data_IF_399614210453
#
_entry.id   IF_399614210453
#
_cell.length_a   1.000
_cell.length_b   1.000
_cell.length_c   1.000
_cell.angle_alpha   90.00
_cell.angle_beta   90.00
_cell.angle_gamma   90.00
#
_symmetry.space_group_name_H-M   'P 1'
#
loop_
_entity.id
_entity.type
_entity.pdbx_description
1 polymer ?
#
# COMPACT_ATOMS: atom_id res chain seq x y z
N UNK A 1 32.09 -21.28 -0.74
CA UNK A 1 31.77 -20.47 -0.28
C UNK A 1 31.43 -19.66 -1.94
N UNK A 2 30.37 -19.88 -2.38
CA UNK A 2 30.03 -19.53 -3.54
C UNK A 2 29.08 -18.59 -3.10
N UNK A 3 29.13 -16.94 -3.87
CA UNK A 3 28.04 -16.03 -3.90
C UNK A 3 27.41 -16.46 -5.13
N UNK A 4 25.83 -17.08 -4.81
CA UNK A 4 24.72 -16.49 -5.53
C UNK A 4 24.49 -14.97 -5.92
N UNK A 5 25.35 -14.67 -6.52
CA UNK A 5 24.74 -12.95 -7.43
C UNK A 5 24.34 -13.30 -8.51
N UNK A 6 22.60 -13.04 -8.70
CA UNK A 6 21.90 -13.06 -9.83
C UNK A 6 22.17 -11.74 -10.28
N UNK A 7 23.30 -10.95 -10.37
CA UNK A 7 23.95 -9.58 -11.25
C UNK A 7 24.62 -10.13 -12.14
N UNK A 8 24.12 -10.18 -13.12
CA UNK A 8 24.92 -10.17 -14.60
C UNK A 8 25.57 -8.20 -14.87
N UNK A 9 26.22 -7.62 -14.54
CA UNK A 9 27.44 -6.33 -14.79
C UNK A 9 27.38 -6.84 -16.28
N UNK A 10 27.04 -5.61 -17.08
CA UNK A 10 27.17 -5.20 -18.42
C UNK A 10 27.94 -4.37 -18.48
N UNK A 11 29.34 -4.57 -19.18
CA UNK A 11 30.22 -3.07 -18.92
C UNK A 11 29.61 -2.20 -20.31
N UNK A 12 28.62 -2.54 -20.88
CA UNK A 12 28.09 -1.68 -22.29
C UNK A 12 26.84 -0.93 -21.41
N UNK A 13 26.72 -0.01 -20.85
CA UNK A 13 25.85 0.79 -20.22
C UNK A 13 25.90 1.69 -19.29
N UNK A 14 25.23 3.08 -18.78
CA UNK A 14 26.02 3.34 -17.73
C UNK A 14 24.80 3.04 -16.61
N UNK A 15 23.71 2.44 -17.09
CA UNK A 15 22.95 1.44 -15.96
C UNK A 15 21.79 2.68 -15.79
N UNK A 16 20.96 2.19 -14.22
CA UNK A 16 19.86 3.06 -14.14
C UNK A 16 20.61 4.16 -13.23
N UNK A 17 20.23 5.06 -13.59
CA UNK A 17 21.04 6.61 -12.61
C UNK A 17 20.15 6.40 -11.17
N UNK A 18 20.92 6.61 -10.11
CA UNK A 18 20.82 6.97 -8.74
C UNK A 18 19.62 6.81 -8.18
N UNK A 19 19.06 8.35 -8.97
CA UNK A 19 17.48 8.53 -9.03
C UNK A 19 16.74 7.81 -9.88
N UNK A 20 16.90 6.90 -10.94
CA UNK A 20 16.47 6.45 -11.88
C UNK A 20 14.91 5.34 -11.26
N UNK A 21 14.12 5.24 -12.33
CA UNK A 21 13.19 4.01 -11.76
C UNK A 21 12.87 3.32 -13.47
N UNK A 22 12.71 2.39 -13.44
CA UNK A 22 12.24 1.39 -14.58
C UNK A 22 11.51 0.71 -14.98
N UNK A 23 9.92 1.05 -15.11
CA UNK A 23 8.90 0.62 -15.50
C UNK A 23 8.52 0.25 -16.54
N UNK A 24 8.58 -1.52 -16.48
CA UNK A 24 8.22 -1.76 -17.55
C UNK A 24 6.59 -2.41 -17.93
N UNK A 25 6.32 -2.35 -19.04
CA UNK A 25 5.00 -1.95 -19.22
C UNK A 25 4.78 -3.12 -20.51
N UNK A 26 3.53 -4.03 -19.98
CA UNK A 26 2.95 -4.91 -20.80
C UNK A 26 1.46 -5.71 -20.94
N UNK A 27 1.05 -5.88 -22.03
CA UNK A 27 -0.10 -5.99 -22.20
C UNK A 27 -0.52 -7.59 -22.29
N UNK A 28 -0.08 -8.57 -21.38
CA UNK A 28 0.18 -9.80 -21.79
C UNK A 28 -1.15 -10.35 -21.29
N UNK A 29 -1.91 -11.64 -21.88
CA UNK A 29 -3.03 -12.60 -21.06
C UNK A 29 -2.59 -13.56 -20.00
N UNK A 30 -2.55 -13.42 -18.95
CA UNK A 30 -1.43 -14.34 -18.23
C UNK A 30 -2.77 -15.04 -17.44
N UNK A 31 -2.55 -16.17 -16.20
CA UNK A 31 -3.66 -16.52 -15.41
C UNK A 31 -3.74 -15.63 -14.45
N UNK A 32 -2.80 -14.22 -14.09
CA UNK A 32 -3.68 -13.31 -13.15
C UNK A 32 -4.90 -12.72 -13.78
N UNK A 33 -4.61 -12.57 -15.21
CA UNK A 33 -5.90 -11.68 -15.72
C UNK A 33 -7.07 -12.56 -15.78
N UNK A 34 -7.21 -13.46 -14.46
CA UNK A 34 -8.95 -14.00 -14.31
C UNK A 34 -9.57 -13.24 -13.78
N UNK A 35 -10.95 -13.74 -13.87
CA UNK A 35 -12.27 -12.86 -12.89
C UNK A 35 -12.36 -11.42 -13.22
N UNK A 36 -11.97 -10.53 -12.45
CA UNK A 36 -12.41 -8.89 -12.24
C UNK A 36 -11.02 -8.45 -12.19
N UNK A 37 -9.44 -9.25 -12.81
CA UNK A 37 -8.36 -8.46 -12.51
C UNK A 37 -8.02 -7.91 -14.17
N UNK A 38 -8.05 -5.59 -13.79
CA UNK A 38 -8.23 -5.57 -14.82
C UNK A 38 -6.37 -5.36 -15.16
N UNK A 39 -5.57 -5.15 -14.07
CA UNK A 39 -4.03 -5.18 -14.69
C UNK A 39 -3.50 -5.73 -12.94
N UNK A 40 -2.32 -5.98 -13.24
CA UNK A 40 -1.74 -6.47 -11.84
C UNK A 40 0.25 -6.04 -12.10
N UNK A 41 0.65 -5.45 -11.06
CA UNK A 41 2.07 -4.42 -10.79
C UNK A 41 2.73 -5.18 -9.84
N UNK A 42 4.17 -5.01 -9.29
CA UNK A 42 4.87 -5.48 -8.41
C UNK A 42 6.40 -4.91 -8.46
N UNK A 43 7.14 -4.79 -7.63
CA UNK A 43 8.64 -4.18 -7.90
C UNK A 43 9.22 -5.56 -8.26
N UNK A 44 10.10 -5.63 -9.16
CA UNK A 44 10.95 -6.65 -9.44
C UNK A 44 12.45 -6.46 -8.58
N UNK A 45 12.90 -5.41 -8.73
CA UNK A 45 14.21 -5.04 -8.42
C UNK A 45 14.41 -4.31 -7.22
N UNK A 46 15.03 -4.05 -6.27
CA UNK A 46 15.33 -3.18 -5.01
C UNK A 46 16.47 -3.22 -5.04
N UNK A 47 17.21 -1.86 -4.68
CA UNK A 47 18.65 -0.59 -4.83
C UNK A 47 19.05 -2.02 -3.56
N UNK A 48 20.41 -2.13 -3.38
CA UNK A 48 20.75 -3.24 -2.41
C UNK A 48 21.68 -2.24 -0.70
N UNK A 49 21.34 -1.05 -1.25
CA UNK A 49 22.14 -0.17 0.00
C UNK A 49 20.80 0.33 0.46
N UNK A 50 19.80 0.95 -0.43
CA UNK A 50 18.42 2.06 0.12
C UNK A 50 17.09 0.99 0.38
N UNK A 51 17.20 -0.54 0.21
CA UNK A 51 16.31 -0.79 -0.16
C UNK A 51 14.63 -0.43 -1.09
N UNK A 52 15.34 0.79 -2.01
CA UNK A 52 14.19 1.04 -2.51
C UNK A 52 14.08 0.31 -4.36
N UNK A 53 12.72 0.28 -4.33
CA UNK A 53 12.22 0.02 -5.48
C UNK A 53 12.81 0.82 -6.95
N UNK A 54 13.68 0.01 -7.42
CA UNK A 54 14.37 0.31 -8.55
C UNK A 54 13.89 0.10 -10.26
N UNK A 55 13.48 -1.41 -10.25
CA UNK A 55 12.88 -1.63 -11.12
C UNK A 55 11.25 -2.61 -10.47
N UNK A 56 10.39 -1.79 -11.57
CA UNK A 56 8.46 -2.61 -11.45
C UNK A 56 8.40 -2.87 -12.69
N UNK A 57 7.24 -3.70 -12.93
CA UNK A 57 5.69 -3.71 -13.83
C UNK A 57 5.14 -3.46 -13.70
N UNK A 58 4.39 -3.55 -14.70
CA UNK A 58 2.51 -3.50 -14.84
C UNK A 58 2.50 -4.28 -15.86
N UNK A 59 1.35 -5.10 -15.91
CA UNK A 59 1.13 -6.04 -16.69
C UNK A 59 -0.57 -5.45 -16.72
N UNK A 60 -0.87 -4.77 -17.69
CA UNK A 60 -2.85 -4.65 -18.56
C UNK A 60 -3.02 -6.23 -18.91
N UNK A 61 -4.56 -6.32 -18.51
CA UNK A 61 -5.00 -7.69 -18.96
C UNK A 61 -5.81 -7.54 -20.14
N UNK A 62 -5.36 -7.75 -21.31
CA UNK A 62 -6.06 -7.45 -22.63
C UNK A 62 -7.65 -7.40 -22.57
N UNK A 63 -7.92 -6.33 -22.80
CA UNK A 63 -9.51 -6.20 -22.93
C UNK A 63 -10.29 -6.16 -21.83
N UNK A 64 -9.54 -5.55 -20.87
CA UNK A 64 -10.13 -5.45 -19.11
C UNK A 64 -10.13 -3.68 -18.50
N UNK A 65 -9.59 -2.64 -20.41
CA UNK A 65 -9.46 -1.17 -19.72
C UNK A 65 -10.14 -0.87 -20.83
N UNK A 66 -10.93 0.39 -20.81
CA UNK A 66 -11.60 0.99 -21.75
C UNK A 66 -10.44 1.89 -21.84
N UNK A 67 -10.86 2.95 -23.54
CA UNK A 67 -10.12 4.19 -23.55
C UNK A 67 -10.71 5.18 -24.01
N UNK A 68 -12.33 5.03 -23.98
CA UNK A 68 -12.97 6.10 -24.48
C UNK A 68 -13.63 6.67 -22.81
N UNK A 69 -14.49 7.57 -23.05
CA UNK A 69 -15.11 8.31 -21.92
C UNK A 69 -16.34 7.38 -21.43
N UNK A 70 -16.92 7.11 -20.40
CA UNK A 70 -16.09 7.39 -19.16
C UNK A 70 -15.37 6.34 -18.16
N UNK A 71 -15.05 5.23 -19.63
CA UNK A 71 -14.26 4.34 -18.77
C UNK A 71 -12.56 4.23 -18.89
N UNK A 72 -12.03 5.31 -19.12
CA UNK A 72 -10.78 5.81 -19.43
C UNK A 72 -10.27 6.48 -18.31
N UNK A 73 -11.51 6.98 -17.49
CA UNK A 73 -11.27 7.29 -16.01
C UNK A 73 -10.77 6.45 -15.05
N UNK A 74 -11.60 5.17 -15.07
CA UNK A 74 -11.45 3.52 -14.44
C UNK A 74 -10.47 3.56 -14.56
N UNK A 75 -9.67 3.19 -15.93
CA UNK A 75 -8.47 2.46 -16.55
C UNK A 75 -7.55 3.29 -15.83
N UNK A 76 -7.38 4.58 -16.33
CA UNK A 76 -6.76 5.48 -15.14
C UNK A 76 -6.03 5.21 -13.95
N UNK A 77 -7.05 5.45 -12.90
CA UNK A 77 -7.06 4.83 -11.90
C UNK A 77 -6.60 3.10 -11.36
N UNK A 78 -7.21 2.35 -11.93
CA UNK A 78 -6.30 0.96 -12.39
C UNK A 78 -4.62 1.52 -12.29
N UNK A 79 -4.51 1.62 -13.75
CA UNK A 79 -2.87 2.11 -13.71
C UNK A 79 -2.33 2.81 -13.20
N UNK A 80 -2.82 4.30 -12.19
CA UNK A 80 -1.80 4.74 -11.09
C UNK A 80 -2.08 3.92 -9.87
N UNK A 81 -3.31 2.83 -9.51
CA UNK A 81 -3.02 2.05 -8.47
C UNK A 81 -2.16 0.96 -8.74
N UNK A 82 -1.62 0.43 -9.26
CA UNK A 82 -1.23 -0.71 -10.14
C UNK A 82 0.43 0.02 -9.96
N UNK A 83 0.72 1.21 -10.52
CA UNK A 83 1.91 2.17 -10.36
C UNK A 83 2.36 1.99 -9.07
N UNK A 84 1.29 2.34 -8.45
CA UNK A 84 1.72 2.01 -6.91
C UNK A 84 2.22 0.84 -6.14
N UNK A 85 1.98 0.06 -6.43
CA UNK A 85 2.24 -1.26 -6.04
C UNK A 85 4.14 -1.80 -6.67
N UNK A 86 4.28 -1.36 -7.96
CA UNK A 86 5.11 -1.27 -8.63
C UNK A 86 6.59 -0.48 -7.68
N UNK A 87 5.81 0.66 -7.28
CA UNK A 87 7.17 1.35 -6.60
C UNK A 87 6.97 0.91 -5.08
N UNK A 88 6.63 0.01 -4.42
CA UNK A 88 6.79 -0.62 -3.44
C UNK A 88 5.05 -0.51 -2.60
N UNK A 89 4.02 -0.06 -2.61
CA UNK A 89 3.14 -0.54 -1.89
C UNK A 89 2.82 -1.61 -1.54
N UNK A 90 3.50 -2.36 -1.15
CA UNK A 90 3.13 -4.17 -1.23
C UNK A 90 3.68 -4.49 0.35
N UNK A 91 2.62 -5.75 0.77
CA UNK A 91 3.27 -6.53 1.85
C UNK A 91 4.51 -6.74 2.00
N UNK A 92 5.46 -7.29 0.63
CA UNK A 92 6.11 -7.90 0.58
C UNK A 92 7.77 -6.92 1.06
N UNK A 93 7.35 -5.53 0.50
CA UNK A 93 8.15 -4.38 0.66
C UNK A 93 7.97 -3.74 1.81
N UNK A 94 7.03 -3.30 2.45
CA UNK A 94 6.70 -2.67 3.84
C UNK A 94 8.42 -3.28 4.80
N UNK A 95 8.36 -4.40 5.38
CA UNK A 95 9.62 -4.96 5.90
C UNK A 95 11.05 -3.80 5.71
N UNK A 96 10.68 -3.76 4.03
CA UNK A 96 11.82 -2.77 3.67
C UNK A 96 12.23 -1.56 4.11
N UNK A 97 11.10 -0.55 4.67
CA UNK A 97 10.78 0.48 4.88
C UNK A 97 12.19 0.88 5.75
N UNK A 98 12.57 2.21 5.36
CA UNK A 98 13.86 3.09 6.30
C UNK A 98 13.21 4.11 7.20
N UNK A 99 13.53 4.91 8.15
CA UNK A 99 13.65 5.50 8.75
C UNK A 99 13.78 6.94 7.86
N UNK A 100 13.79 8.25 7.99
CA UNK A 100 14.31 9.69 7.33
C UNK A 100 15.97 9.59 7.34
N UNK A 101 16.23 8.77 8.41
CA UNK A 101 17.40 8.95 8.14
C UNK A 101 18.44 7.95 7.54
N UNK A 102 17.72 7.32 6.90
CA UNK A 102 18.20 5.73 6.08
C UNK A 102 17.95 4.68 6.74
N UNK A 103 18.14 4.53 8.29
CA UNK A 103 18.30 3.46 8.73
C UNK A 103 17.17 2.63 8.65
N UNK A 104 17.47 1.16 8.59
CA UNK A 104 16.29 0.31 8.49
C UNK A 104 15.02 0.39 9.51
N UNK A 105 13.97 0.74 9.27
CA UNK A 105 12.79 0.52 10.21
C UNK A 105 13.37 -1.35 11.07
N UNK A 106 13.15 -2.39 10.25
CA UNK A 106 13.02 -3.79 10.26
C UNK A 106 14.41 -4.32 10.46
N UNK A 107 14.93 -4.50 11.72
CA UNK A 107 15.94 -5.52 12.28
C UNK A 107 16.76 -6.10 10.82
N UNK A 108 18.22 -6.19 10.81
CA UNK A 108 18.33 -6.55 9.14
C UNK A 108 19.33 -8.43 9.60
N UNK A 109 19.10 -9.22 8.92
CA UNK A 109 20.14 -10.29 9.61
C UNK A 109 21.31 -10.55 8.76
N UNK A 110 22.21 -10.91 8.94
CA UNK A 110 24.14 -11.22 8.24
C UNK A 110 23.85 -10.91 6.79
N UNK A 111 22.37 -11.44 5.85
CA UNK A 111 22.72 -11.04 4.63
C UNK A 111 21.72 -9.28 4.16
N UNK A 112 21.64 -8.81 5.30
CA UNK A 112 21.04 -7.25 5.02
C UNK A 112 19.48 -7.68 4.72
N UNK A 113 19.24 -8.57 4.58
CA UNK A 113 17.39 -8.80 4.96
C UNK A 113 16.61 -8.70 5.96
N UNK A 114 15.38 -8.46 6.00
CA UNK A 114 14.48 -8.51 7.33
C UNK A 114 14.44 -9.75 7.80
N UNK A 115 14.63 -9.69 9.19
CA UNK A 115 15.27 -10.47 10.23
C UNK A 115 14.53 -11.46 10.54
N UNK A 116 13.18 -11.11 9.97
CA UNK A 116 11.61 -11.62 10.39
C UNK A 116 10.59 -12.32 9.53
N UNK A 117 10.26 -13.82 9.13
CA UNK A 117 9.56 -14.61 8.29
C UNK A 117 8.08 -15.09 9.33
N UNK A 118 7.10 -14.73 8.23
CA UNK A 118 6.08 -15.27 8.47
C UNK A 118 6.14 -17.14 8.07
N UNK A 119 5.13 -17.75 8.44
CA UNK A 119 4.74 -19.10 7.86
C UNK A 119 4.89 -19.36 6.86
N UNK A 120 4.47 -18.59 5.68
CA UNK A 120 4.58 -18.74 4.55
C UNK A 120 6.13 -18.16 3.88
N UNK A 121 7.07 -18.25 4.82
CA UNK A 121 8.36 -17.08 4.32
C UNK A 121 8.56 -15.89 4.36
N UNK A 122 7.14 -15.35 4.10
CA UNK A 122 7.47 -13.44 3.82
C UNK A 122 7.90 -12.89 5.25
N UNK A 123 8.63 -11.99 5.07
CA UNK A 123 9.28 -11.38 5.29
C UNK A 123 8.30 -10.31 6.14
N UNK A 124 8.29 -9.86 7.45
CA UNK A 124 7.56 -9.29 8.57
C UNK A 124 7.85 -8.38 9.15
N UNK A 125 7.27 -6.71 9.14
CA UNK A 125 7.53 -5.12 9.14
C UNK A 125 7.73 -5.44 11.05
N UNK A 126 8.82 -4.56 11.09
CA UNK A 126 8.92 -3.70 12.86
C UNK A 126 7.26 -3.54 13.23
N UNK A 127 7.18 -3.31 14.46
CA UNK A 127 5.76 -2.82 15.16
C UNK A 127 5.52 -1.19 15.25
N UNK A 128 7.05 -0.66 15.10
CA UNK A 128 7.40 1.01 14.52
C UNK A 128 6.62 1.06 13.01
N UNK A 129 6.57 0.21 12.32
CA UNK A 129 6.07 0.53 11.01
C UNK A 129 4.35 -0.47 10.79
N UNK A 130 4.23 -1.87 10.76
CA UNK A 130 2.52 -2.44 11.29
C UNK A 130 2.66 -3.07 12.26
N UNK A 131 1.34 -2.69 13.28
CA UNK A 131 1.22 -3.53 14.08
C UNK A 131 -0.13 -4.02 13.82
N UNK A 132 -0.39 -4.96 14.92
CA UNK A 132 -1.70 -5.57 15.20
C UNK A 132 -2.65 -4.67 15.81
N UNK A 133 -3.30 -4.37 15.70
CA UNK A 133 -4.17 -3.53 16.54
C UNK A 133 -5.96 -4.29 16.83
N UNK A 134 -6.36 -4.43 17.98
CA UNK A 134 -7.25 -5.37 18.20
C UNK A 134 -8.49 -4.05 18.69
N UNK A 135 -9.36 -4.03 18.00
CA UNK A 135 -10.90 -2.69 18.30
C UNK A 135 -12.30 -4.00 18.59
N UNK A 136 -13.02 -3.52 19.62
CA UNK A 136 -14.23 -3.59 19.95
C UNK A 136 -15.10 -3.60 18.85
N UNK A 137 -15.94 -4.41 18.64
CA UNK A 137 -16.78 -4.22 16.88
C UNK A 137 -17.96 -4.89 17.11
N UNK A 138 -18.75 -4.34 17.01
CA UNK A 138 -20.44 -4.51 17.27
C UNK A 138 -21.08 -4.41 15.56
N UNK A 139 -21.49 -5.38 14.90
CA UNK A 139 -22.60 -5.90 14.37
C UNK A 139 -24.20 -6.13 14.43
N UNK A 140 -24.88 -6.76 13.76
CA UNK A 140 -25.80 -6.74 13.75
C UNK A 140 -26.16 -7.97 14.88
N UNK A 141 -25.29 -8.95 14.68
CA UNK A 141 -24.91 -9.96 15.68
C UNK A 141 -24.34 -10.11 16.97
N UNK A 142 -24.19 -8.44 17.88
CA UNK A 142 -23.74 -8.78 18.49
C UNK A 142 -22.14 -8.22 18.84
N UNK A 143 -21.49 -8.07 19.83
CA UNK A 143 -20.01 -7.69 20.08
C UNK A 143 -18.98 -8.93 19.79
N UNK A 144 -18.03 -8.26 19.23
CA UNK A 144 -16.72 -9.39 19.09
C UNK A 144 -15.48 -8.24 18.92
N UNK A 145 -14.43 -9.14 19.17
CA UNK A 145 -13.01 -8.65 18.81
C UNK A 145 -12.58 -8.79 17.78
N UNK A 146 -12.49 -7.09 16.93
CA UNK A 146 -11.63 -7.60 15.63
C UNK A 146 -10.31 -7.29 15.52
N UNK A 147 -9.24 -7.77 14.88
CA UNK A 147 -7.69 -7.48 14.73
C UNK A 147 -8.01 -6.88 13.18
N UNK A 148 -6.85 -5.81 13.43
CA UNK A 148 -6.49 -5.34 12.04
C UNK A 148 -4.76 -4.99 11.92
N UNK A 149 -4.33 -4.83 10.96
CA UNK A 149 -2.90 -4.75 10.89
C UNK A 149 -3.16 -3.52 10.24
N UNK A 150 -2.23 -2.59 11.13
CA UNK A 150 -2.55 -1.07 10.45
C UNK A 150 -1.04 -0.35 10.33
N UNK A 151 -0.32 0.48 9.64
CA UNK A 151 0.47 1.23 9.56
C UNK A 151 0.59 1.99 10.81
N UNK A 152 1.36 2.38 11.34
CA UNK A 152 1.72 3.48 12.95
C UNK A 152 3.05 4.33 12.56
N UNK A 153 3.32 4.99 11.58
CA UNK A 153 4.75 5.59 10.84
C UNK A 153 4.22 6.93 10.85
N UNK A 154 4.52 7.96 11.12
CA UNK A 154 4.19 9.29 11.89
C UNK A 154 3.48 9.79 10.76
N UNK A 155 3.85 10.02 9.40
CA UNK A 155 3.37 10.78 8.67
C UNK A 155 1.95 9.94 7.75
N UNK A 156 2.21 8.92 7.46
CA UNK A 156 0.37 8.12 7.46
C UNK A 156 -0.53 8.46 8.73
N UNK A 157 -0.19 8.05 10.18
CA UNK A 157 -1.15 7.83 10.61
C UNK A 157 -1.24 9.23 11.17
N UNK A 158 -0.47 10.88 10.64
CA UNK A 158 -0.81 11.86 11.10
C UNK A 158 -1.72 12.59 9.67
N UNK A 159 -1.61 12.01 8.75
CA UNK A 159 -2.22 12.41 7.40
C UNK A 159 -3.91 11.53 7.66
N UNK A 160 -3.94 10.35 8.46
CA UNK A 160 -5.50 9.73 8.14
C UNK A 160 -6.13 10.04 9.95
N UNK A 161 -5.36 10.49 10.58
CA UNK A 161 -5.93 11.37 11.77
C UNK A 161 -6.42 12.71 11.38
N UNK A 162 -5.55 13.81 10.38
CA UNK A 162 -6.01 15.09 9.93
C UNK A 162 -7.53 14.27 9.23
N UNK A 163 -7.20 13.26 8.03
CA UNK A 163 -8.31 13.49 7.24
C UNK A 163 -9.58 13.12 7.76
N UNK A 164 -9.60 12.19 8.73
CA UNK A 164 -10.75 11.46 9.42
C UNK A 164 -11.25 12.83 10.50
N UNK A 165 -10.51 13.66 10.97
CA UNK A 165 -10.40 14.20 12.07
C UNK A 165 -10.73 13.57 13.69
N UNK A 166 -9.74 12.56 13.42
CA UNK A 166 -9.61 11.63 14.98
C UNK A 166 -8.57 11.59 15.49
N UNK A 167 -7.86 12.31 16.22
CA UNK A 167 -6.77 12.23 17.07
C UNK A 167 -6.43 11.20 17.96
N UNK A 168 -7.22 10.36 18.27
CA UNK A 168 -7.49 9.13 18.91
C UNK A 168 -6.89 8.12 17.58
N UNK A 169 -7.25 8.00 16.55
CA UNK A 169 -6.81 7.13 15.59
C UNK A 169 -5.42 6.20 16.04
N UNK A 170 -5.09 5.03 16.08
CA UNK A 170 -4.24 4.25 16.62
C UNK A 170 -3.41 3.68 15.13
N UNK A 171 -3.89 3.66 14.02
CA UNK A 171 -3.13 3.23 12.83
C UNK A 171 -3.75 3.82 11.69
N UNK A 172 -3.31 3.57 10.54
CA UNK A 172 -3.95 3.33 9.09
C UNK A 172 -4.34 1.79 9.32
N UNK A 173 -5.53 1.51 9.19
CA UNK A 173 -5.83 0.04 8.80
C UNK A 173 -5.36 -0.48 6.81
N UNK A 174 -4.93 -1.65 7.49
CA UNK A 174 -4.87 -2.27 5.81
C UNK A 174 -5.94 -3.12 5.38
N UNK A 175 -6.18 -3.43 4.43
CA UNK A 175 -6.98 -4.86 4.22
C UNK A 175 -6.99 -5.80 4.66
N UNK A 176 -7.93 -6.56 4.83
CA UNK A 176 -8.02 -7.93 5.92
C UNK A 176 -9.08 -8.50 5.49
N UNK A 177 -9.31 -8.94 3.90
CA UNK A 177 -10.55 -9.11 3.14
C UNK A 177 -9.43 -9.98 2.06
N UNK A 178 -9.78 -11.10 1.72
CA UNK A 178 -9.47 -11.88 0.03
C UNK A 178 -7.57 -11.76 -0.17
N UNK A 179 -6.82 -11.60 1.20
CA UNK A 179 -5.27 -11.60 1.32
C UNK A 179 -5.10 -13.28 1.29
N UNK A 180 -3.52 -13.38 1.45
CA UNK A 180 -2.60 -14.80 1.04
C UNK A 180 -2.56 -14.71 2.68
N UNK A 181 -1.75 -13.53 3.27
CA UNK A 181 -1.02 -13.24 4.45
C UNK A 181 -1.65 -12.68 5.52
N UNK A 182 -1.31 -12.29 6.83
CA UNK A 182 -1.71 -11.21 7.63
C UNK A 182 -2.22 -9.92 7.37
N UNK A 183 -1.24 -9.79 6.44
CA UNK A 183 -0.96 -8.05 6.26
C UNK A 183 -1.32 -7.83 4.70
N UNK A 184 -2.50 -6.94 4.40
CA UNK A 184 -2.96 -6.28 2.73
C UNK A 184 -1.24 -5.99 2.37
N UNK A 185 -1.50 -5.59 0.97
CA UNK A 185 -1.42 -4.80 0.21
C UNK A 185 -1.99 -3.45 -0.28
N UNK A 186 -3.01 -3.41 0.76
CA UNK A 186 -3.81 -2.15 0.08
C UNK A 186 -4.53 -2.11 1.44
N UNK A 187 -5.01 -0.44 1.28
CA UNK A 187 -5.24 -0.03 2.65
C UNK A 187 -7.05 -0.41 2.69
N UNK A 188 -7.51 -0.41 3.77
CA UNK A 188 -8.69 -1.23 4.11
C UNK A 188 -9.85 -0.80 3.39
N UNK A 189 -10.63 -1.27 2.95
CA UNK A 189 -11.91 -0.73 1.40
C UNK A 189 -13.36 0.30 2.05
N UNK A 190 -13.83 -0.61 3.61
CA UNK A 190 -14.48 0.38 4.49
C UNK A 190 -14.19 1.67 4.39
N UNK A 191 -13.27 2.14 5.09
CA UNK A 191 -12.44 3.10 5.78
C UNK A 191 -11.92 4.07 4.76
N UNK A 192 -10.90 3.33 3.41
CA UNK A 192 -10.39 4.24 2.52
C UNK A 192 -11.17 4.64 1.31
N UNK A 193 -12.20 3.42 1.08
CA UNK A 193 -13.09 3.50 -0.34
C UNK A 193 -12.41 4.08 -1.45
N UNK A 194 -12.67 5.79 -2.00
CA UNK A 194 -12.08 6.29 -3.05
C UNK A 194 -10.54 6.63 -2.85
N UNK A 195 -10.17 5.67 -2.03
CA UNK A 195 -8.53 6.15 -1.79
C UNK A 195 -7.94 5.29 -3.01
N UNK A 196 -6.97 5.93 -3.96
CA UNK A 196 -6.08 5.13 -4.79
C UNK A 196 -5.60 3.62 -4.53
N UNK A 197 -5.24 3.33 -3.52
CA UNK A 197 -4.88 1.99 -2.78
C UNK A 197 -5.57 1.20 -1.76
N UNK A 198 -6.50 1.68 -2.03
CA UNK A 198 -7.82 0.92 -1.12
C UNK A 198 -8.23 -0.31 -1.87
N UNK A 199 -8.37 -1.41 -1.14
CA UNK A 199 -8.38 -2.69 -2.13
C UNK A 199 -10.06 -2.68 -2.88
N UNK A 200 -10.39 -1.88 -2.96
CA UNK A 200 -11.71 -0.95 -3.94
C UNK A 200 -11.27 0.43 -4.72
N UNK A 201 -10.97 -0.42 -5.68
CA UNK A 201 -10.67 0.84 -6.95
C UNK A 201 -12.24 1.31 -7.10
N UNK A 202 -12.49 2.97 -7.36
CA UNK A 202 -13.51 3.90 -7.60
C UNK A 202 -13.28 4.39 -8.56
N UNK A 203 -14.12 5.00 -9.78
CA UNK A 203 -14.23 5.97 -10.50
C UNK A 203 -13.69 7.72 -10.17
N UNK A 204 -13.82 7.51 -8.62
CA UNK A 204 -13.71 8.66 -8.27
C UNK A 204 -12.84 8.78 -6.94
N UNK A 205 -11.73 7.93 -7.46
CA UNK A 205 -10.21 7.95 -6.50
C UNK A 205 -9.47 8.92 -6.36
N UNK A 206 -8.88 9.05 -4.99
CA UNK A 206 -7.95 10.40 -4.86
C UNK A 206 -6.53 9.67 -4.71
N UNK A 207 -5.60 10.01 -5.38
CA UNK A 207 -4.21 10.01 -4.99
C UNK A 207 -3.90 10.82 -3.44
N UNK A 208 -4.17 10.71 -2.41
CA UNK A 208 -4.44 11.28 -1.33
C UNK A 208 -3.50 11.81 -0.30
N UNK A 209 -3.65 12.61 0.52
CA UNK A 209 -2.35 12.50 1.40
C UNK A 209 -2.00 11.48 2.14
N UNK A 210 -2.82 10.31 2.18
CA UNK A 210 -2.25 9.37 3.03
C UNK A 210 -1.68 8.55 2.49
N UNK A 211 -1.86 8.00 0.77
CA UNK A 211 -0.93 6.84 -0.05
C UNK A 211 0.36 8.04 -0.18
N UNK A 212 0.47 9.23 -0.47
CA UNK A 212 1.39 9.93 -0.59
C UNK A 212 2.46 10.07 0.73
N UNK A 213 1.85 10.08 1.99
CA UNK A 213 2.83 9.89 3.05
C UNK A 213 3.38 8.14 3.20
N UNK A 214 2.78 7.41 2.67
CA UNK A 214 3.36 5.99 2.56
C UNK A 214 4.35 6.55 1.73
N UNK A 215 4.89 6.81 0.46
CA UNK A 215 5.64 7.19 -0.29
C UNK A 215 6.75 7.81 0.45
N UNK A 216 6.16 8.88 1.67
CA UNK A 216 7.43 9.45 2.11
C UNK A 216 7.91 8.71 3.32
N UNK A 217 7.22 8.33 4.27
CA UNK A 217 7.19 7.15 5.23
C UNK A 217 8.28 5.85 4.80
N UNK A 218 8.11 5.51 3.94
CA UNK A 218 8.99 4.36 3.22
C UNK A 218 10.50 4.30 3.28
N UNK A 219 10.33 6.26 3.10
CA UNK A 219 12.11 6.99 2.78
C UNK A 219 12.39 6.28 2.08
N UNK A 220 11.90 5.82 0.84
CA UNK A 220 12.09 5.95 -0.37
C UNK A 220 12.02 6.71 -1.61
N UNK A 221 11.31 7.63 -1.12
CA UNK A 221 10.62 8.79 -1.65
C UNK A 221 11.04 10.11 -1.49
N UNK A 222 11.32 11.20 -2.20
CA UNK A 222 10.66 12.63 -1.71
C UNK A 222 9.19 12.99 -2.40
N UNK A 223 8.09 13.55 -1.55
CA UNK A 223 6.94 14.01 -1.68
C UNK A 223 6.44 15.06 -2.05
N UNK A 224 5.81 15.75 -3.03
CA UNK A 224 5.08 17.16 -3.43
C UNK A 224 3.87 16.84 -2.59
N UNK A 225 3.60 17.26 -1.53
CA UNK A 225 2.55 17.10 -1.05
C UNK A 225 1.13 18.74 -1.75
N UNK A 226 1.53 18.88 -2.15
CA UNK A 226 1.10 20.39 -3.04
C UNK A 226 0.11 19.61 -4.64
N UNK A 227 0.71 18.22 -4.86
CA UNK A 227 -0.05 17.52 -5.67
C UNK A 227 -1.13 16.26 -5.32
N UNK A 228 -1.05 16.40 -4.24
CA UNK A 228 -2.01 15.81 -3.31
C UNK A 228 -3.37 15.99 -3.51
N UNK A 229 -4.07 14.83 -4.19
CA UNK A 229 -5.78 14.98 -4.39
C UNK A 229 -6.87 14.95 -3.63
N UNK A 230 -7.73 15.94 -3.49
CA UNK A 230 -8.78 16.16 -2.74
C UNK A 230 -9.68 15.01 -2.51
N UNK A 231 -9.24 14.34 -1.32
CA UNK A 231 -9.81 13.12 -0.96
C UNK A 231 -11.07 13.26 -0.52
N UNK A 232 -12.44 13.11 -0.78
CA UNK A 232 -13.58 13.40 0.17
C UNK A 232 -14.23 12.13 1.50
N UNK A 233 -14.02 11.44 0.70
CA UNK A 233 -14.78 9.75 1.25
C UNK A 233 -14.46 9.75 3.11
N UNK A 234 -15.17 9.77 4.33
CA UNK A 234 -15.01 9.97 5.28
C UNK A 234 -14.05 10.89 6.33
N UNK A 235 -13.95 12.16 5.22
CA UNK A 235 -13.46 13.22 5.76
C UNK A 235 -14.40 14.09 6.84
N UNK A 236 -13.68 14.01 7.66
CA UNK A 236 -13.95 14.71 8.56
C UNK A 236 -14.80 14.22 9.96
N UNK A 237 -15.17 12.88 9.31
CA UNK A 237 -16.53 12.15 9.95
C UNK A 237 -16.29 11.99 11.77
N UNK A 238 -14.90 12.24 11.52
CA UNK A 238 -14.43 11.81 13.41
C UNK A 238 -14.57 10.48 13.42
N UNK A 239 -14.12 9.74 14.74
CA UNK A 239 -13.33 8.64 15.57
C UNK A 239 -14.18 7.15 15.49
N UNK A 240 -15.43 7.49 15.38
CA UNK A 240 -16.98 6.69 15.08
C UNK A 240 -16.77 5.99 13.95
N UNK A 241 -16.85 7.00 13.05
CA UNK A 241 -16.13 7.03 11.24
C UNK A 241 -15.17 5.96 10.98
N UNK A 242 -13.90 6.39 11.56
CA UNK A 242 -12.63 5.49 11.58
C UNK A 242 -12.60 4.23 12.34
N UNK A 243 -13.05 4.03 13.47
CA UNK A 243 -12.77 2.92 14.38
C UNK A 243 -13.70 2.08 14.49
N UNK A 244 -14.73 2.40 14.42
CA UNK A 244 -16.19 1.16 14.50
C UNK A 244 -16.65 1.11 13.16
N UNK A 245 -17.86 -0.24 13.11
CA UNK A 245 -18.43 -0.63 12.34
C UNK A 245 -19.55 0.21 11.53
N UNK A 246 -19.25 -0.41 10.05
CA UNK A 246 -20.80 0.25 9.59
C UNK A 246 -21.96 0.61 10.55
N UNK A 247 -22.14 -0.47 11.24
CA UNK A 247 -23.32 -1.16 11.74
C UNK A 247 -23.39 -0.01 13.18
N UNK A 248 -22.36 0.00 13.75
CA UNK A 248 -22.19 0.99 15.07
C UNK A 248 -22.54 2.32 14.49
N UNK A 249 -21.62 2.67 13.63
CA UNK A 249 -21.87 4.10 12.97
C UNK A 249 -22.95 4.77 12.43
N UNK A 250 -23.66 3.45 12.14
CA UNK A 250 -25.63 3.47 11.58
C UNK A 250 -25.73 4.20 12.57
N UNK A 251 -26.03 3.21 13.63
CA UNK A 251 -26.77 3.77 14.77
C UNK A 251 -26.42 4.93 15.89
N UNK A 252 -25.52 5.29 15.71
CA UNK A 252 -25.03 6.73 16.39
C UNK A 252 -25.67 7.62 15.80
N UNK A 253 -25.42 7.32 14.32
CA UNK A 253 -26.13 8.61 13.03
C UNK A 253 -27.22 8.85 13.23
N UNK A 254 -27.95 7.50 14.05
CA UNK A 254 -29.70 7.66 14.05
C UNK A 254 -30.04 8.61 15.26
N UNK A 255 -29.37 8.66 16.26
CA UNK A 255 -29.40 9.21 17.38
C UNK A 255 -29.23 11.06 16.84
#
# INVERSE_FOLDING_TARGET
MELNREFKTYNNGSGIPSAGYILLVDAINTRTCSGSTAAFASSCLMDEETDRPILGFVNVCPGKMGVDYPEDRNSLGIFLHEIGHALGFSSSNFPFMRFPNGKARTPRDDKRKPKYKDQYGNYIPSNNTITKITRTWRSTAGWFTKDFYAFVTPKILNAARKHFTCNRLDGADLENQYQTGPIGSHWEGRTYSSEIMAGRIQVDYSVSRVTLSFFEDSGWYTVDYSKAMKWEYGRQLGCDFSMKSCFDYAEIRRQ
#
